data_IF_989656202945
#
_entry.id   IF_989656202945
#
_cell.length_a   1.000
_cell.length_b   1.000
_cell.length_c   1.000
_cell.angle_alpha   90.00
_cell.angle_beta   90.00
_cell.angle_gamma   90.00
#
_symmetry.space_group_name_H-M   'P 1'
#
loop_
_entity.id
_entity.type
_entity.pdbx_description
1 polymer ?
#
# COMPACT_ATOMS: atom_id res chain seq x y z
N UNK A 1 12.84 3.45 -1.54
CA UNK A 1 11.81 4.13 -2.91
C UNK A 1 10.99 5.32 -2.25
N UNK A 2 10.58 6.18 -2.85
CA UNK A 2 10.37 7.52 -2.70
C UNK A 2 8.97 7.25 -2.07
N UNK A 3 8.27 7.61 -0.83
CA UNK A 3 6.81 7.53 -0.35
C UNK A 3 6.48 8.85 -0.61
N UNK A 4 5.51 9.14 -1.41
CA UNK A 4 4.86 10.50 -1.13
C UNK A 4 3.01 10.25 -0.32
N UNK A 5 3.43 10.89 1.12
CA UNK A 5 2.10 10.54 1.39
C UNK A 5 1.30 11.86 0.90
N UNK A 6 -0.19 11.35 1.09
CA UNK A 6 -1.36 12.29 0.68
C UNK A 6 -1.71 13.40 1.95
N UNK A 7 -0.73 13.53 2.77
CA UNK A 7 -0.73 14.76 3.67
C UNK A 7 0.53 15.85 3.30
N UNK A 8 1.13 15.48 2.01
CA UNK A 8 2.48 16.33 1.41
C UNK A 8 0.99 17.43 0.30
N UNK A 9 0.02 16.27 0.01
CA UNK A 9 -0.54 16.72 -1.39
C UNK A 9 -1.89 17.71 -0.69
N UNK A 10 -1.79 17.85 0.78
CA UNK A 10 -2.54 19.06 1.23
C UNK A 10 -3.64 18.18 2.02
N UNK A 11 -3.63 17.23 2.35
CA UNK A 11 -4.83 15.97 2.92
C UNK A 11 -4.24 16.15 4.46
N UNK A 12 -5.18 16.26 5.72
CA UNK A 12 -4.91 16.03 6.65
C UNK A 12 -4.41 14.76 7.63
N UNK A 13 -4.70 13.53 6.89
CA UNK A 13 -4.04 12.36 7.46
C UNK A 13 -3.66 11.60 5.89
N UNK A 14 -2.75 10.29 6.25
CA UNK A 14 -2.35 9.60 5.29
C UNK A 14 -2.92 8.22 4.85
N UNK A 15 -4.42 8.52 4.19
CA UNK A 15 -5.04 7.96 3.93
C UNK A 15 -4.75 7.06 2.21
N UNK A 16 -3.70 7.72 1.73
CA UNK A 16 -3.19 7.23 0.88
C UNK A 16 -1.80 7.45 0.49
N UNK A 17 -1.23 7.24 -0.07
CA UNK A 17 0.68 7.35 -0.66
C UNK A 17 1.21 6.93 -1.78
N UNK A 18 1.87 7.64 -2.34
CA UNK A 18 2.39 7.27 -3.95
C UNK A 18 3.59 6.45 -3.72
N UNK A 19 4.07 5.06 -3.95
CA UNK A 19 5.38 4.36 -3.65
C UNK A 19 5.87 4.80 -5.32
N UNK A 20 7.04 5.20 -5.12
CA UNK A 20 8.12 5.79 -6.38
C UNK A 20 9.32 4.93 -6.33
N UNK A 21 9.51 3.67 -6.72
CA UNK A 21 10.50 2.17 -6.70
C UNK A 21 11.68 2.86 -8.18
N UNK A 22 12.51 3.18 -7.77
CA UNK A 22 13.52 3.66 -8.61
C UNK A 22 14.38 2.27 -9.34
N UNK A 23 15.24 1.90 -10.00
CA UNK A 23 15.62 1.13 -10.16
C UNK A 23 16.63 0.47 -8.85
N UNK A 24 17.04 -0.48 -8.30
CA UNK A 24 17.69 -0.66 -7.10
C UNK A 24 16.69 -0.79 -5.98
N UNK A 25 15.54 -0.14 -5.91
CA UNK A 25 14.97 -0.20 -4.57
C UNK A 25 13.84 -1.34 -4.27
N UNK A 26 14.05 -1.47 -2.99
CA UNK A 26 12.83 -2.24 -2.50
C UNK A 26 11.93 -1.73 -1.39
N UNK A 27 10.66 -2.89 -0.80
CA UNK A 27 10.48 -2.87 0.51
C UNK A 27 10.58 -3.86 1.26
N UNK A 28 11.11 -3.70 2.14
CA UNK A 28 11.21 -4.81 3.41
C UNK A 28 9.79 -5.68 3.70
N UNK A 29 9.77 -6.12 4.60
CA UNK A 29 8.67 -7.00 5.00
C UNK A 29 8.02 -5.98 6.04
N UNK A 30 6.93 -6.14 5.80
CA UNK A 30 5.88 -4.82 6.69
C UNK A 30 4.34 -5.60 7.04
N UNK A 31 3.58 -4.20 7.51
CA UNK A 31 2.22 -4.65 7.92
C UNK A 31 1.67 -3.70 8.03
N UNK A 32 0.36 -3.29 7.76
CA UNK A 32 -0.80 -2.44 8.30
C UNK A 32 -1.61 -2.53 9.36
N UNK A 33 -1.71 -3.57 9.92
CA UNK A 33 -2.69 -3.97 11.32
C UNK A 33 -3.24 -3.35 11.97
N UNK A 34 -2.36 -1.93 12.34
CA UNK A 34 -2.96 -1.10 13.25
C UNK A 34 -3.61 0.24 12.81
N UNK A 35 -3.57 0.49 11.19
CA UNK A 35 -4.16 1.41 10.41
C UNK A 35 -5.47 1.51 9.70
N UNK A 36 -5.96 0.14 8.98
CA UNK A 36 -7.12 -0.26 8.05
C UNK A 36 -7.20 -2.04 8.59
N UNK A 37 -8.41 -2.11 7.99
CA UNK A 37 -8.55 -3.59 7.46
C UNK A 37 -8.27 -4.39 6.58
N UNK A 38 -8.31 -3.32 5.62
CA UNK A 38 -7.98 -3.54 4.17
C UNK A 38 -7.42 -3.23 3.77
N UNK A 39 -5.97 -3.09 2.89
CA UNK A 39 -4.61 -2.50 2.47
C UNK A 39 -4.85 -2.57 0.72
N UNK A 40 -4.35 -2.20 0.18
CA UNK A 40 -4.97 -1.38 -1.25
C UNK A 40 -3.56 -1.27 -1.75
N UNK A 41 -3.21 -1.74 -3.07
CA UNK A 41 -2.22 -1.44 -4.16
C UNK A 41 -2.78 -1.48 -5.22
N UNK A 42 -2.47 0.05 -6.08
CA UNK A 42 -3.09 0.84 -7.29
C UNK A 42 -2.04 0.58 -8.44
N UNK A 43 -1.66 -0.19 -9.27
CA UNK A 43 -0.10 -0.24 -9.99
C UNK A 43 -0.42 0.77 -11.17
N UNK A 44 0.23 1.70 -11.17
CA UNK A 44 -0.21 3.10 -12.21
C UNK A 44 1.16 2.35 -13.17
N UNK A 45 2.43 2.31 -13.44
CA UNK A 45 3.25 1.96 -14.15
C UNK A 45 4.25 0.46 -13.51
N UNK A 46 4.20 0.04 -14.41
CA UNK A 46 5.15 -1.43 -13.56
C UNK A 46 6.19 -1.98 -15.13
N UNK A 47 7.48 -1.63 -15.04
CA UNK A 47 8.35 -1.80 -15.65
C UNK A 47 8.19 -3.37 -15.96
N UNK A 48 9.06 -3.99 -16.77
CA UNK A 48 9.35 -5.53 -16.45
C UNK A 48 10.43 -5.44 -15.77
N UNK A 49 10.59 -6.77 -15.13
CA UNK A 49 11.60 -6.85 -14.03
C UNK A 49 11.34 -5.94 -12.84
N UNK A 50 10.78 -5.33 -12.33
CA UNK A 50 10.12 -4.36 -11.37
C UNK A 50 9.95 -4.54 -9.94
N UNK A 51 9.76 -6.09 -10.12
CA UNK A 51 9.87 -7.13 -9.04
C UNK A 51 8.07 -7.51 -8.51
N UNK A 52 8.04 -8.05 -7.79
CA UNK A 52 7.15 -8.78 -7.46
C UNK A 52 6.61 -8.36 -5.79
N UNK A 53 5.28 -8.57 -6.06
CA UNK A 53 4.89 -8.11 -4.10
C UNK A 53 4.90 -9.85 -3.80
N UNK A 54 5.19 -9.97 -2.49
CA UNK A 54 5.50 -11.05 -1.66
C UNK A 54 4.48 -10.81 -0.51
N UNK A 55 3.55 -12.00 -0.10
CA UNK A 55 2.79 -11.58 0.54
C UNK A 55 3.46 -13.38 1.79
N UNK A 56 3.20 -12.91 3.12
CA UNK A 56 3.77 -14.00 3.91
C UNK A 56 2.54 -14.29 4.77
N UNK A 57 2.51 -15.68 5.49
CA UNK A 57 1.72 -15.89 6.70
C UNK A 57 2.28 -16.53 7.59
N UNK A 58 2.58 -16.29 8.64
CA UNK A 58 2.86 -17.70 9.82
C UNK A 58 1.74 -18.85 9.99
N UNK A 59 2.06 -20.06 9.40
CA UNK A 59 1.42 -21.13 9.69
C UNK A 59 2.42 -22.15 10.83
N UNK A 60 1.75 -21.88 12.25
CA UNK A 60 2.38 -22.63 12.94
C UNK A 60 4.08 -22.31 13.46
N UNK A 61 4.89 -22.93 13.11
CA UNK A 61 6.33 -22.15 13.01
C UNK A 61 7.16 -22.35 11.86
N UNK A 62 6.43 -22.03 10.59
CA UNK A 62 6.55 -22.39 9.37
C UNK A 62 6.35 -20.52 8.39
N UNK A 63 6.87 -19.98 7.40
CA UNK A 63 5.93 -18.98 6.74
C UNK A 63 5.58 -19.92 5.11
N UNK A 64 4.52 -19.31 5.15
CA UNK A 64 3.67 -19.97 3.72
C UNK A 64 3.64 -18.51 2.40
N UNK A 65 4.68 -18.03 2.33
CA UNK A 65 5.07 -17.59 0.81
C UNK A 65 4.13 -17.84 -0.25
N UNK A 66 3.24 -16.47 -1.34
CA UNK A 66 3.38 -16.70 -2.60
C UNK A 66 3.68 -14.70 -2.87
N UNK A 67 3.02 -14.88 -4.23
CA UNK A 67 3.92 -13.73 -4.39
C UNK A 67 2.76 -13.30 -5.97
N UNK A 68 2.30 -11.83 -6.33
CA UNK A 68 1.68 -11.98 -7.30
C UNK A 68 2.52 -10.74 -8.25
N UNK A 69 2.85 -10.98 -9.49
CA UNK A 69 3.66 -10.43 -10.30
C UNK A 69 2.41 -9.12 -10.88
N UNK A 70 2.83 -7.65 -10.74
CA UNK A 70 2.24 -6.77 -10.61
C UNK A 70 1.69 -5.87 -11.96
N UNK A 71 0.77 -5.43 -12.58
CA UNK A 71 0.96 -4.85 -14.18
C UNK A 71 0.05 -3.81 -14.04
N UNK A 72 0.33 -3.07 -15.01
CA UNK A 72 -0.12 -1.61 -15.08
C UNK A 72 -1.59 -1.68 -15.22
N UNK A 73 -2.41 -0.97 -14.10
CA UNK A 73 -3.84 -1.02 -14.01
C UNK A 73 -4.39 -2.26 -13.34
N UNK A 74 -3.48 -3.02 -12.71
CA UNK A 74 -3.70 -3.72 -11.61
C UNK A 74 -4.17 -3.32 -10.37
N UNK A 75 -5.30 -3.48 -9.42
CA UNK A 75 -5.45 -3.23 -8.08
C UNK A 75 -5.01 -4.86 -7.29
N UNK A 76 -4.61 -4.44 -6.41
CA UNK A 76 -4.91 -5.85 -5.09
C UNK A 76 -5.27 -5.44 -3.41
N UNK A 77 -6.33 -6.23 -3.32
CA UNK A 77 -6.89 -5.81 -2.71
C UNK A 77 -6.28 -7.17 -1.41
N UNK A 78 -5.63 -6.82 0.39
CA UNK A 78 -5.16 -7.75 0.81
C UNK A 78 -5.64 -7.55 2.59
N UNK A 79 -5.76 -8.13 3.16
CA UNK A 79 -5.80 -7.87 4.54
C UNK A 79 -4.38 -6.69 5.23
N UNK A 80 -5.36 -5.77 6.05
CA UNK A 80 -3.95 -4.83 6.20
C UNK A 80 -2.57 -5.63 7.11
N UNK A 81 -3.06 -6.49 7.73
CA UNK A 81 -2.02 -7.56 8.94
C UNK A 81 -1.53 -8.40 8.12
N UNK A 82 -1.57 -8.31 7.22
CA UNK A 82 -0.65 -9.68 6.37
C UNK A 82 0.54 -8.77 5.79
N UNK A 83 1.44 -9.62 6.15
CA UNK A 83 2.74 -9.43 6.17
C UNK A 83 3.43 -9.55 4.41
N UNK A 84 3.95 -8.45 4.44
CA UNK A 84 4.35 -8.51 2.14
C UNK A 84 5.89 -7.58 2.58
N UNK A 85 6.01 -7.32 1.12
CA UNK A 85 7.37 -7.31 0.83
C UNK A 85 7.37 -6.77 -0.47
N UNK A 86 8.34 -6.08 -1.35
CA UNK A 86 8.59 -5.96 -2.35
C UNK A 86 9.85 -6.11 -2.86
N UNK A 87 10.12 -7.00 -4.45
CA UNK A 87 11.54 -7.48 -4.62
C UNK A 87 12.06 -5.49 -4.83
N UNK A 88 13.15 -6.42 -5.17
CA UNK A 88 14.13 -5.52 -5.70
C UNK A 88 13.86 -4.84 -7.42
N UNK A 89 13.74 -3.99 -7.54
CA UNK A 89 13.10 -3.46 -9.09
C UNK A 89 14.54 -3.30 -9.70
N UNK A 90 14.46 -4.61 -10.85
CA UNK A 90 15.90 -4.91 -11.49
C UNK A 90 15.56 -3.98 -12.85
N UNK A 91 14.74 -3.47 -12.94
CA UNK A 91 14.68 -2.65 -14.29
C UNK A 91 15.57 -1.66 -14.49
N UNK A 92 15.55 -0.57 -15.43
CA UNK A 92 16.37 0.66 -15.89
C UNK A 92 15.26 2.21 -15.43
N UNK A 93 13.85 1.28 -15.30
CA UNK A 93 12.76 2.19 -15.52
C UNK A 93 12.30 2.75 -13.67
N UNK A 94 11.61 3.52 -13.13
CA UNK A 94 10.99 3.64 -12.10
C UNK A 94 9.60 2.92 -12.22
N UNK A 95 9.18 2.31 -11.41
CA UNK A 95 7.93 1.43 -10.70
C UNK A 95 6.86 2.44 -10.16
N UNK A 96 5.32 3.14 -10.52
CA UNK A 96 5.11 4.06 -9.62
C UNK A 96 3.44 2.90 -8.88
N UNK A 97 3.37 3.02 -8.00
CA UNK A 97 1.77 2.86 -7.38
C UNK A 97 1.44 3.60 -6.30
N UNK A 98 -0.14 3.41 -6.27
CA UNK A 98 -0.96 4.19 -5.68
C UNK A 98 -1.10 3.10 -4.25
N UNK A 99 -1.16 2.95 -2.92
CA UNK A 99 -1.13 2.74 -1.96
C UNK A 99 -1.93 3.22 -1.14
N UNK A 100 -3.01 2.90 -0.95
CA UNK A 100 -3.98 3.19 0.41
C UNK A 100 -4.90 2.19 1.62
N UNK A 101 -5.09 2.36 2.25
CA UNK A 101 -6.44 1.86 3.26
C UNK A 101 -7.31 1.98 3.28
N UNK A 102 -8.31 0.98 3.61
CA UNK A 102 -9.84 0.68 3.68
C UNK A 102 -10.01 0.47 5.32
N UNK A 103 -10.76 1.25 5.75
CA UNK A 103 -11.57 1.18 7.11
C UNK A 103 -12.84 0.57 6.68
N UNK A 104 -13.42 -0.17 8.41
CA UNK A 104 -14.57 -0.44 9.00
C UNK A 104 -15.29 0.80 9.25
N UNK A 105 -16.92 1.13 8.68
CA UNK A 105 -17.36 1.48 9.57
C UNK A 105 -18.47 1.08 10.27
N UNK A 106 -19.00 2.08 11.44
CA UNK A 106 -18.83 3.51 11.61
C UNK A 106 -17.13 3.71 12.31
N UNK A 107 -16.02 4.55 11.36
CA UNK A 107 -14.90 4.42 11.92
C UNK A 107 -14.78 5.54 13.00
N UNK A 108 -14.73 4.66 14.34
CA UNK A 108 -14.17 5.67 15.16
C UNK A 108 -12.90 6.13 15.32
N UNK A 109 -13.26 7.67 15.07
CA UNK A 109 -12.43 8.84 15.21
C UNK A 109 -13.13 9.74 16.11
N UNK A 110 -12.10 10.44 16.79
CA UNK A 110 -12.03 11.37 17.91
C UNK A 110 -12.77 13.06 16.90
N UNK A 111 -13.73 13.02 17.70
CA UNK A 111 -15.02 13.80 16.62
C UNK A 111 -14.10 15.20 16.24
N UNK A 112 -12.66 15.42 17.23
CA UNK A 112 -12.00 16.30 16.92
C UNK A 112 -11.22 16.35 15.29
N UNK A 113 -10.93 15.01 15.16
CA UNK A 113 -10.51 14.58 13.42
C UNK A 113 -11.68 14.30 12.79
N UNK A 114 -12.88 13.66 12.51
CA UNK A 114 -13.39 13.79 12.06
C UNK A 114 -13.74 14.10 10.41
N UNK A 115 -12.62 13.04 10.13
CA UNK A 115 -11.72 13.07 8.82
C UNK A 115 -12.58 12.38 7.72
N UNK A 116 -13.55 11.77 7.89
CA UNK A 116 -14.13 11.02 7.00
C UNK A 116 -15.53 11.36 7.32
N UNK A 117 -15.98 12.85 7.75
CA UNK A 117 -17.07 13.28 7.43
C UNK A 117 -17.18 13.44 6.04
N UNK A 118 -19.00 13.63 5.50
CA UNK A 118 -19.04 13.79 4.17
C UNK A 118 -18.96 15.14 3.65
N UNK A 119 -19.11 16.20 4.62
CA UNK A 119 -18.27 17.53 4.35
C UNK A 119 -16.92 17.18 3.65
N UNK A 120 -15.95 16.53 4.17
CA UNK A 120 -14.20 16.74 3.69
C UNK A 120 -14.42 16.18 2.56
N UNK A 121 -15.13 15.73 1.72
CA UNK A 121 -15.60 14.63 0.59
C UNK A 121 -16.14 15.34 -0.35
N UNK A 122 -17.28 16.26 0.10
CA UNK A 122 -18.30 16.56 -1.02
C UNK A 122 -18.52 17.57 -0.72
N UNK A 123 -17.78 18.65 -0.28
CA UNK A 123 -18.03 19.50 0.14
C UNK A 123 -17.08 20.85 -0.67
#
# INVERSE_FOLDING_TARGET
>A
PLVIPNKQLGFPYNEFWFNISNSGDNTGWHDHKENAKISCVYYISVPKKSGNIIFRKKNKNKYEEWFVKPQDGMMILFPSKLEHCVEINKSCDTRISLSFNLYTLPIQVNETRNVYSSKKFYS
#
